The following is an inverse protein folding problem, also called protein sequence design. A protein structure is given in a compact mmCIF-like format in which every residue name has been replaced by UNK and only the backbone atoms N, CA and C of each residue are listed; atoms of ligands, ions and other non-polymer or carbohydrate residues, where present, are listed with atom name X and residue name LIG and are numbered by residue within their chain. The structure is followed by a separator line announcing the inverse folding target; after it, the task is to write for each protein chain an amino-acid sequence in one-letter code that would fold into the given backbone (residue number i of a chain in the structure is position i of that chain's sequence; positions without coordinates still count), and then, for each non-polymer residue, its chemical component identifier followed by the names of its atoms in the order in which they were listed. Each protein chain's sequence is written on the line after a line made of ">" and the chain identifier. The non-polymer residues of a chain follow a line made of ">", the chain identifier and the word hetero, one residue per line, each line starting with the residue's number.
data_IF_310024601085
#
_entry.id   IF_310024601085
#
_cell.length_a   1.000
_cell.length_b   1.000
_cell.length_c   1.000
_cell.angle_alpha   90.00
_cell.angle_beta   90.00
_cell.angle_gamma   90.00
#
_symmetry.space_group_name_H-M   'P 1'
#
loop_
_entity.id
_entity.type
_entity.pdbx_description
1 polymer ?
#
# COMPACT_ATOMS: atom_id res chain seq x y z
N UNK A 1 -15.53 11.09 3.59
CA UNK A 1 -16.23 9.72 2.81
C UNK A 1 -16.79 8.61 3.50
N UNK A 2 -16.63 8.15 4.10
CA UNK A 2 -17.24 6.84 4.56
C UNK A 2 -18.36 6.63 5.35
N UNK A 3 -18.38 7.81 6.05
CA UNK A 3 -20.10 8.21 6.69
C UNK A 3 -21.05 8.73 5.87
N UNK A 4 -20.07 9.41 4.65
CA UNK A 4 -21.35 10.46 4.49
C UNK A 4 -21.99 9.51 2.48
N UNK A 5 -21.02 8.81 2.06
CA UNK A 5 -21.33 7.96 1.27
C UNK A 5 -21.72 5.88 1.54
N UNK A 6 -20.80 5.57 2.54
CA UNK A 6 -21.47 4.31 2.61
C UNK A 6 -22.41 4.09 4.01
N UNK A 7 -22.07 4.79 5.02
CA UNK A 7 -23.61 4.43 5.98
C UNK A 7 -25.20 5.50 5.46
N UNK A 8 -24.32 6.52 4.37
CA UNK A 8 -25.70 7.35 4.13
C UNK A 8 -26.28 6.80 3.13
N UNK A 9 -26.03 5.25 2.09
CA UNK A 9 -26.27 5.07 1.28
C UNK A 9 -26.22 5.89 -0.25
N UNK A 10 -25.52 6.56 -0.20
CA UNK A 10 -25.30 7.65 -1.26
C UNK A 10 -24.40 7.65 -2.37
N UNK A 11 -24.65 6.77 -3.53
CA UNK A 11 -23.35 6.82 -4.48
C UNK A 11 -22.40 7.96 -4.28
N UNK A 12 -20.96 7.75 -4.57
CA UNK A 12 -19.59 8.32 -4.48
C UNK A 12 -18.39 7.35 -5.26
N UNK A 13 -17.65 8.22 -5.74
CA UNK A 13 -16.26 8.34 -6.20
C UNK A 13 -15.21 8.80 -4.81
N UNK A 14 -14.36 7.50 -4.59
CA UNK A 14 -13.10 8.05 -3.76
C UNK A 14 -12.24 7.37 -4.94
N UNK A 15 -11.09 8.57 -5.02
CA UNK A 15 -9.77 8.27 -5.84
C UNK A 15 -8.46 8.52 -4.93
N UNK A 16 -7.84 7.43 -4.52
CA UNK A 16 -6.27 7.83 -3.67
C UNK A 16 -5.37 7.82 -4.67
N UNK A 17 -4.46 8.54 -4.55
CA UNK A 17 -2.92 8.23 -5.26
C UNK A 17 -2.23 8.87 -4.24
N UNK A 18 -1.00 7.73 -4.42
CA UNK A 18 0.42 7.83 -4.15
C UNK A 18 1.06 7.67 -4.38
N UNK A 19 3.01 7.43 -4.02
CA UNK A 19 3.74 6.84 -4.70
C UNK A 19 3.59 5.31 -3.41
N UNK A 20 3.99 3.81 -4.13
CA UNK A 20 4.44 2.75 -3.80
C UNK A 20 4.77 3.05 -2.28
N UNK A 21 4.31 1.65 -1.48
CA UNK A 21 5.07 2.51 0.08
C UNK A 21 4.57 2.98 0.96
N UNK A 22 3.50 3.99 0.65
CA UNK A 22 2.89 4.99 1.60
C UNK A 22 1.89 4.32 2.15
N UNK A 23 1.39 3.35 2.49
CA UNK A 23 0.38 2.63 3.30
C UNK A 23 -1.14 2.88 2.80
N UNK A 24 -0.92 2.99 2.04
CA UNK A 24 -2.53 3.61 1.11
C UNK A 24 -3.60 2.23 1.31
N UNK A 25 -3.43 1.33 0.71
CA UNK A 25 -4.19 -0.32 0.72
C UNK A 25 -4.35 -0.26 2.19
N UNK A 26 -3.29 -0.52 3.41
CA UNK A 26 -3.27 -1.00 4.69
C UNK A 26 -3.98 -0.09 5.40
N UNK A 27 -4.09 1.02 4.96
CA UNK A 27 -5.28 2.17 5.67
C UNK A 27 -6.89 1.97 5.43
N UNK A 28 -6.08 1.74 3.91
CA UNK A 28 -7.59 1.67 3.49
C UNK A 28 -8.74 0.41 4.31
N UNK A 29 -7.53 -0.60 4.48
CA UNK A 29 -8.24 -2.43 5.00
C UNK A 29 -8.90 -2.50 6.93
N UNK A 30 -7.78 -1.23 7.28
CA UNK A 30 -7.74 -0.96 8.62
C UNK A 30 -9.15 0.34 8.39
N UNK A 31 -9.44 1.21 7.80
CA UNK A 31 -10.34 1.88 7.87
C UNK A 31 -12.06 1.06 7.29
N UNK A 32 -11.64 -0.11 6.78
CA UNK A 32 -12.90 -0.76 6.09
C UNK A 32 -12.92 -1.80 7.15
N UNK A 33 -12.12 -2.38 8.04
CA UNK A 33 -12.20 -3.60 9.45
C UNK A 33 -12.99 -2.55 10.22
N UNK A 34 -12.73 -1.35 10.78
CA UNK A 34 -12.87 -0.44 12.05
C UNK A 34 -14.67 -0.03 12.01
N UNK A 35 -14.84 0.51 10.86
CA UNK A 35 -16.27 0.65 9.98
C UNK A 35 -17.18 -0.06 9.86
N UNK A 36 -16.82 -1.48 9.61
CA UNK A 36 -17.19 -2.82 9.95
C UNK A 36 -17.79 -3.09 11.73
N UNK A 37 -16.87 -3.07 12.37
CA UNK A 37 -17.36 -3.54 13.85
C UNK A 37 -18.08 -2.38 14.44
N UNK A 38 -17.86 -1.28 13.89
CA UNK A 38 -18.87 -0.08 13.97
C UNK A 38 -20.22 -0.19 13.65
N UNK A 39 -20.27 -0.48 12.69
CA UNK A 39 -21.61 -0.31 11.63
C UNK A 39 -23.11 -1.51 11.96
N UNK A 40 -23.94 -1.17 13.27
CA UNK A 40 -24.77 -1.29 12.61
C UNK A 40 -25.98 -1.33 11.86
N UNK A 41 -25.43 -1.88 10.18
CA UNK A 41 -26.21 -1.73 9.62
C UNK A 41 -27.32 -1.82 9.15
N UNK A 42 -28.35 -1.19 9.21
CA UNK A 42 -29.80 -1.17 9.11
C UNK A 42 -30.09 -1.82 7.28
N UNK A 43 -29.54 -1.59 6.74
CA UNK A 43 -29.47 -1.91 5.37
C UNK A 43 -28.49 -2.88 4.29
N UNK A 44 -28.74 -3.50 3.51
CA UNK A 44 -27.92 -4.14 3.10
C UNK A 44 -26.84 -3.51 2.32
N UNK A 45 -25.54 -3.75 2.28
CA UNK A 45 -24.15 -3.41 1.72
C UNK A 45 -23.44 -4.89 1.40
N UNK A 46 -22.91 -4.86 0.15
CA UNK A 46 -21.82 -5.39 -0.35
C UNK A 46 -21.01 -5.22 -0.57
N UNK A 47 -19.84 -5.45 -0.27
CA UNK A 47 -18.32 -4.51 -0.47
C UNK A 47 -17.52 -5.98 -1.36
N UNK A 48 -16.92 -5.16 -2.21
CA UNK A 48 -15.59 -6.50 -3.42
C UNK A 48 -14.61 -5.34 -3.46
N UNK A 49 -13.62 -6.55 -2.85
CA UNK A 49 -12.15 -5.76 -3.08
C UNK A 49 -11.54 -6.74 -3.88
N UNK A 50 -11.02 -6.30 -5.18
CA UNK A 50 -10.45 -6.34 -6.43
C UNK A 50 -8.90 -6.08 -6.40
N UNK A 51 -7.83 -6.83 -6.71
CA UNK A 51 -6.51 -5.84 -6.89
C UNK A 51 -6.52 -6.58 -8.82
N UNK A 52 -6.64 -5.25 -9.10
CA UNK A 52 -6.52 -5.33 -10.74
C UNK A 52 -4.95 -5.87 -11.38
N UNK A 53 -4.29 -5.52 -11.09
CA UNK A 53 -2.60 -6.26 -10.99
C UNK A 53 -2.83 -7.54 -11.64
N UNK A 54 -3.95 -8.72 -10.90
CA UNK A 54 -4.03 -9.77 -11.43
C UNK A 54 -4.86 -10.46 -12.20
N UNK A 55 -5.20 -9.28 -12.87
CA UNK A 55 -6.23 -9.09 -14.32
C UNK A 55 -4.97 -9.27 -15.60
N UNK A 56 -5.54 -10.23 -16.53
CA UNK A 56 -5.15 -9.86 -17.89
C UNK A 56 -4.98 -8.66 -18.66
N UNK A 57 -6.37 -8.86 -18.82
CA UNK A 57 -7.20 -7.91 -19.61
C UNK A 57 -8.21 -6.27 -18.91
N UNK A 58 -7.34 -5.70 -18.75
CA UNK A 58 -8.68 -4.64 -18.35
C UNK A 58 -10.17 -5.02 -18.07
N UNK A 59 -10.71 -5.71 -19.27
CA UNK A 59 -12.41 -5.70 -19.36
C UNK A 59 -12.59 -7.01 -18.20
N UNK A 60 -11.59 -7.55 -18.32
CA UNK A 60 -12.02 -8.60 -17.19
C UNK A 60 -12.46 -8.32 -15.34
N UNK A 61 -12.26 -7.33 -15.45
CA UNK A 61 -12.82 -6.71 -14.08
C UNK A 61 -14.36 -6.75 -14.21
N UNK A 62 -14.91 -6.83 -14.99
CA UNK A 62 -16.53 -6.41 -14.81
C UNK A 62 -16.94 -8.14 -14.79
N UNK A 63 -16.51 -9.43 -15.34
CA UNK A 63 -16.35 -10.79 -14.86
C UNK A 63 -16.03 -11.03 -13.56
N UNK A 64 -14.65 -10.20 -12.79
CA UNK A 64 -14.63 -10.69 -11.83
C UNK A 64 -15.80 -10.09 -10.79
N UNK A 65 -16.17 -8.79 -11.33
CA UNK A 65 -16.40 -8.00 -10.24
C UNK A 65 -18.26 -9.06 -10.12
N UNK A 66 -18.57 -9.42 -10.96
CA UNK A 66 -19.63 -10.37 -11.31
C UNK A 66 -19.64 -11.76 -10.56
N UNK A 67 -18.47 -12.47 -10.69
CA UNK A 67 -17.99 -13.45 -9.54
C UNK A 67 -17.74 -13.45 -8.04
N UNK A 68 -17.83 -12.29 -7.88
CA UNK A 68 -17.95 -11.63 -5.96
C UNK A 68 -19.37 -11.34 -5.82
N UNK A 69 -20.21 -11.31 -6.58
CA UNK A 69 -21.76 -10.88 -5.67
C UNK A 69 -22.41 -12.15 -6.12
N UNK A 70 -23.10 -11.62 -4.96
CA UNK A 70 -23.82 -13.47 -4.22
C UNK A 70 -25.20 -13.10 -5.17
N UNK A 71 -24.97 -14.77 -5.61
CA UNK A 71 -26.60 -14.88 -6.75
C UNK A 71 -27.88 -14.15 -6.51
N UNK A 72 -28.01 -13.84 -4.94
CA UNK A 72 -29.32 -12.96 -4.92
C UNK A 72 -29.42 -11.30 -5.68
N UNK A 73 -28.45 -11.03 -5.85
CA UNK A 73 -28.04 -10.19 -6.90
C UNK A 73 -27.39 -10.57 -8.87
N UNK A 74 -27.65 -12.17 -8.87
CA UNK A 74 -27.23 -12.11 -10.19
C UNK A 74 -29.12 -12.18 -10.72
N UNK A 75 -30.09 -12.58 -9.78
CA UNK A 75 -31.27 -13.12 -10.30
C UNK A 75 -31.48 -12.14 -11.19
N UNK A 76 -32.03 -12.84 -12.10
CA UNK A 76 -33.21 -12.16 -13.42
C UNK A 76 -31.98 -11.31 -13.87
N UNK A 77 -30.69 -11.45 -14.40
CA UNK A 77 -29.80 -10.40 -14.88
C UNK A 77 -29.12 -11.54 -16.14
N UNK A 78 -29.37 -11.41 -17.16
CA UNK A 78 -28.45 -11.61 -18.25
C UNK A 78 -26.68 -11.90 -18.07
N UNK A 79 -26.10 -13.01 -18.09
CA UNK A 79 -24.98 -12.82 -18.18
C UNK A 79 -24.03 -12.98 -19.13
N UNK A 80 -25.03 -12.56 -20.29
CA UNK A 80 -24.15 -12.79 -21.70
C UNK A 80 -23.02 -10.90 -21.86
N UNK A 81 -23.36 -10.40 -21.65
CA UNK A 81 -22.92 -9.29 -21.38
C UNK A 81 -22.43 -8.85 -19.89
N UNK A 82 -21.69 -8.99 -19.07
CA UNK A 82 -21.04 -8.45 -18.37
C UNK A 82 -20.77 -6.79 -18.09
N UNK A 83 -20.53 -5.58 -18.85
CA UNK A 83 -21.08 -4.53 -18.91
C UNK A 83 -22.25 -4.30 -18.63
N UNK A 84 -23.55 -4.59 -19.02
CA UNK A 84 -24.99 -4.19 -18.95
C UNK A 84 -25.02 -5.35 -17.89
N UNK A 85 -25.12 -6.28 -17.26
CA UNK A 85 -25.19 -6.84 -16.15
C UNK A 85 -24.48 -5.95 -14.75
N UNK A 86 -23.32 -5.44 -14.57
CA UNK A 86 -22.88 -4.44 -13.75
C UNK A 86 -23.92 -3.35 -13.79
N UNK A 87 -24.15 -2.72 -14.60
CA UNK A 87 -24.96 -1.73 -15.07
C UNK A 87 -26.17 -1.59 -14.22
N UNK A 88 -27.35 -2.37 -14.95
CA UNK A 88 -28.14 -3.13 -14.01
C UNK A 88 -28.06 -3.43 -12.80
N UNK A 89 -27.03 -4.20 -12.27
CA UNK A 89 -26.97 -4.28 -10.78
C UNK A 89 -26.90 -3.10 -9.96
N UNK A 90 -25.94 -1.91 -10.87
CA UNK A 90 -25.65 -0.52 -9.82
C UNK A 90 -26.77 0.48 -10.16
N UNK A 91 -27.36 0.83 -11.12
CA UNK A 91 -28.47 1.82 -11.67
C UNK A 91 -30.06 1.56 -11.54
N UNK A 92 -30.62 -0.65 -10.70
CA UNK A 92 -31.19 -0.54 -11.42
C UNK A 92 -32.30 -0.54 -10.08
N UNK A 93 -33.05 0.12 -10.09
CA UNK A 93 -34.03 1.22 -9.24
C UNK A 93 -34.93 0.25 -7.81
N UNK A 94 -35.06 -0.74 -8.39
CA UNK A 94 -35.64 -1.97 -7.70
C UNK A 94 -34.73 -2.72 -6.71
N UNK A 95 -33.32 -2.15 -6.48
CA UNK A 95 -32.17 -2.79 -5.69
C UNK A 95 -32.47 -1.49 -4.49
N UNK A 96 -32.23 -2.30 -3.36
CA UNK A 96 -31.81 -1.61 -1.85
C UNK A 96 -30.34 -2.25 -1.41
N UNK A 97 -29.55 -2.96 -1.98
CA UNK A 97 -28.47 -2.83 -1.37
C UNK A 97 -27.20 -2.16 -2.11
N UNK A 98 -26.53 -1.60 -1.71
CA UNK A 98 -25.75 -1.09 -1.66
C UNK A 98 -24.57 -1.87 -2.27
N UNK A 99 -23.30 -1.60 -3.56
CA UNK A 99 -22.49 -2.02 -3.97
C UNK A 99 -21.19 -0.83 -3.44
N UNK A 100 -20.23 -1.60 -2.57
CA UNK A 100 -18.76 -0.68 -2.03
C UNK A 100 -17.80 -1.62 -3.16
N UNK A 101 -17.27 -1.12 -4.01
CA UNK A 101 -16.39 -1.90 -4.86
C UNK A 101 -15.08 -0.70 -4.70
N UNK A 102 -14.19 -1.74 -3.91
CA UNK A 102 -12.39 -1.46 -4.12
C UNK A 102 -11.48 -1.69 -5.01
N UNK A 103 -11.30 -1.19 -5.23
CA UNK A 103 -10.19 -1.46 -6.83
C UNK A 103 -8.72 -1.00 -6.53
N UNK A 104 -8.10 -1.65 -6.29
CA UNK A 104 -6.20 -1.36 -5.60
C UNK A 104 -5.41 -1.89 -7.35
N UNK A 105 -4.85 -1.03 -7.42
CA UNK A 105 -3.65 -0.70 -8.66
C UNK A 105 -4.46 -0.33 -9.68
N UNK A 106 -5.49 0.78 -10.05
CA UNK A 106 -6.55 0.94 -10.88
C UNK A 106 -5.73 1.57 -12.20
N UNK A 107 -4.41 2.10 -11.78
CA UNK A 107 -4.04 2.37 -13.21
C UNK A 107 -3.81 0.69 -13.67
N UNK A 108 -3.52 -0.28 -13.59
CA UNK A 108 -3.55 -1.51 -14.69
C UNK A 108 -4.62 -1.26 -15.19
N UNK A 109 -5.72 -0.60 -15.21
CA UNK A 109 -7.15 -0.75 -16.37
C UNK A 109 -7.02 0.20 -17.16
N UNK A 110 -5.83 1.35 -16.86
CA UNK A 110 -5.23 2.48 -17.98
C UNK A 110 -5.29 1.83 -19.19
N UNK A 111 -6.87 1.53 -19.99
CA UNK A 111 -5.97 1.33 -21.31
C UNK A 111 -5.71 2.48 -22.32
N UNK A 112 -5.77 2.78 -23.51
CA UNK A 112 -5.42 3.58 -24.70
C UNK A 112 -7.32 3.92 -24.82
N UNK A 113 -7.98 3.35 -24.80
CA UNK A 113 -8.98 3.96 -24.98
C UNK A 113 -10.57 4.31 -23.77
N UNK A 114 -9.38 3.95 -22.64
CA UNK A 114 -9.81 4.91 -21.13
C UNK A 114 -11.21 4.12 -20.63
N UNK A 115 -11.72 3.23 -21.27
CA UNK A 115 -13.28 3.01 -21.48
C UNK A 115 -13.76 2.58 -20.47
N UNK A 116 -13.15 1.38 -19.76
CA UNK A 116 -13.30 0.70 -18.32
C UNK A 116 -13.59 1.75 -17.27
N UNK A 117 -12.53 2.33 -16.79
CA UNK A 117 -12.40 3.19 -15.53
C UNK A 117 -13.61 4.35 -15.86
N UNK A 118 -13.43 4.93 -16.90
CA UNK A 118 -14.64 6.28 -17.14
C UNK A 118 -16.11 5.76 -17.03
N UNK A 119 -16.60 4.56 -17.45
CA UNK A 119 -17.98 3.79 -17.03
C UNK A 119 -17.86 3.79 -15.44
N UNK A 120 -17.11 3.06 -14.97
CA UNK A 120 -17.39 2.84 -13.60
C UNK A 120 -17.54 3.81 -12.58
N UNK A 121 -16.64 5.02 -13.23
CA UNK A 121 -17.08 6.36 -12.56
C UNK A 121 -17.96 6.88 -12.70
N UNK A 122 -18.32 6.85 -13.84
CA UNK A 122 -19.57 7.41 -14.68
C UNK A 122 -20.63 6.61 -13.58
N UNK A 123 -21.07 5.47 -14.00
CA UNK A 123 -21.80 5.05 -12.53
C UNK A 123 -21.85 4.93 -11.33
N UNK A 124 -20.74 5.31 -10.49
CA UNK A 124 -20.55 5.96 -9.45
C UNK A 124 -21.00 7.22 -9.23
N UNK A 125 -20.73 8.27 -10.20
CA UNK A 125 -21.82 9.49 -10.29
C UNK A 125 -22.96 9.83 -10.17
N UNK A 126 -23.56 8.73 -11.33
CA UNK A 126 -24.66 9.06 -11.85
C UNK A 126 -26.04 9.01 -10.41
N UNK A 127 -26.77 10.05 -10.29
CA UNK A 127 -27.79 9.95 -9.48
C UNK A 127 -29.27 8.76 -9.40
N UNK A 128 -29.38 8.40 -8.48
CA UNK A 128 -29.78 7.12 -8.14
C UNK A 128 -29.05 5.50 -8.11
N UNK A 129 -27.52 6.02 -8.30
CA UNK A 129 -26.96 4.53 -8.30
C UNK A 129 -26.58 4.33 -7.05
N UNK A 130 -26.01 2.86 -6.96
CA UNK A 130 -25.94 2.56 -5.44
C UNK A 130 -24.83 1.97 -5.76
N UNK A 131 -23.43 2.85 -6.26
CA UNK A 131 -22.26 2.43 -6.09
C UNK A 131 -21.64 3.21 -5.58
N UNK A 132 -20.79 2.62 -4.69
CA UNK A 132 -19.58 3.16 -4.20
C UNK A 132 -18.42 2.78 -4.76
N UNK A 133 -17.34 3.58 -5.47
CA UNK A 133 -16.31 3.45 -5.86
C UNK A 133 -15.14 3.88 -5.27
N UNK A 134 -14.35 2.85 -4.75
CA UNK A 134 -12.63 3.66 -3.92
C UNK A 134 -11.90 3.07 -4.91
N UNK A 135 -11.20 3.70 -6.01
CA UNK A 135 -9.66 3.50 -7.02
C UNK A 135 -8.72 3.77 -5.94
N UNK A 136 -7.61 2.75 -5.65
CA UNK A 136 -5.92 3.56 -5.63
C UNK A 136 -5.22 3.10 -6.52
N UNK A 137 -4.41 3.86 -6.93
CA UNK A 137 -3.34 4.19 -7.62
C UNK A 137 -1.73 4.58 -7.45
N UNK A 138 -0.89 4.01 -8.00
CA UNK A 138 0.26 3.98 -7.66
C UNK A 138 0.78 5.36 -8.24
N UNK A 139 0.56 5.78 -9.40
CA UNK A 139 0.91 6.87 -10.05
C UNK A 139 -0.21 8.42 -10.38
N UNK A 140 0.24 9.45 -9.68
CA UNK A 140 0.36 10.96 -9.48
C UNK A 140 -0.39 10.96 -11.65
N UNK A 141 -0.15 10.61 -12.50
CA UNK A 141 0.11 10.97 -13.79
C UNK A 141 -1.80 10.75 -13.65
N UNK A 142 -2.04 9.45 -13.68
CA UNK A 142 -3.57 9.20 -13.38
C UNK A 142 -5.02 10.42 -12.66
N UNK A 143 -4.23 11.46 -12.28
CA UNK A 143 -4.70 12.59 -11.28
C UNK A 143 -4.53 13.57 -12.47
N UNK A 144 -3.26 14.09 -12.72
CA UNK A 144 -3.51 14.87 -14.16
C UNK A 144 -3.63 14.72 -15.40
N UNK A 145 -3.77 13.35 -15.85
CA UNK A 145 -4.70 13.25 -17.13
C UNK A 145 -5.80 12.93 -17.30
N UNK A 146 -6.49 11.82 -16.30
CA UNK A 146 -7.40 11.03 -16.21
C UNK A 146 -8.82 12.25 -15.52
N UNK A 147 -8.30 12.48 -14.16
CA UNK A 147 -9.35 13.34 -13.54
C UNK A 147 -9.91 14.50 -14.29
N UNK A 148 -9.43 15.62 -14.92
CA UNK A 148 -9.38 16.36 -15.69
C UNK A 148 -10.49 16.28 -16.89
N UNK A 149 -10.58 14.72 -17.19
CA UNK A 149 -11.42 14.47 -18.50
C UNK A 149 -12.93 13.66 -17.41
N UNK A 150 -12.77 13.67 -16.42
CA UNK A 150 -13.92 13.34 -15.47
C UNK A 150 -14.53 14.39 -15.03
N UNK A 151 -13.62 15.33 -14.90
CA UNK A 151 -14.24 16.81 -14.34
C UNK A 151 -15.22 17.51 -15.00
N UNK A 152 -14.95 17.79 -16.42
CA UNK A 152 -15.29 18.14 -17.58
C UNK A 152 -16.61 17.12 -17.65
N UNK A 153 -16.71 16.26 -17.07
CA UNK A 153 -17.95 15.30 -17.71
C UNK A 153 -18.75 15.22 -16.14
N UNK A 154 -18.86 16.32 -15.14
CA UNK A 154 -19.54 16.52 -13.49
C UNK A 154 -18.89 15.05 -12.70
N UNK A 155 -18.47 14.31 -13.53
CA UNK A 155 -18.40 12.68 -12.62
C UNK A 155 -16.64 12.74 -11.73
N UNK A 156 -16.37 14.12 -10.89
CA UNK A 156 -15.16 14.24 -9.79
C UNK A 156 -15.37 13.47 -9.35
N UNK A 157 -14.42 12.27 -8.92
CA UNK A 157 -14.16 11.56 -7.20
C UNK A 157 -13.61 12.35 -6.50
N UNK A 158 -13.66 12.76 -5.19
CA UNK A 158 -12.81 12.77 -4.05
C UNK A 158 -11.47 12.17 -4.55
N UNK A 159 -10.71 13.23 -4.17
CA UNK A 159 -9.44 12.82 -4.29
C UNK A 159 -8.54 12.62 -3.24
N UNK A 160 -7.43 12.11 -2.71
CA UNK A 160 -7.00 11.99 -1.65
C UNK A 160 -5.60 11.59 -1.90
N UNK A 161 -4.70 12.39 -1.54
CA UNK A 161 -3.29 11.91 -2.66
C UNK A 161 -2.79 11.70 -0.86
N UNK A 162 -1.62 10.70 -1.04
CA UNK A 162 -0.71 10.41 -0.30
C UNK A 162 0.65 10.72 -0.69
N UNK A 163 0.72 11.71 -0.14
CA UNK A 163 2.49 11.69 -0.02
C UNK A 163 3.67 10.96 0.45
N UNK A 164 4.42 10.93 0.21
CA UNK A 164 5.90 10.28 0.32
C UNK A 164 6.23 10.35 2.13
N UNK A 165 6.43 9.70 2.76
CA UNK A 165 7.09 9.65 4.32
C UNK A 165 7.74 10.64 4.48
N UNK A 166 7.73 11.19 5.65
CA UNK A 166 8.60 12.42 5.89
C UNK A 166 9.15 11.68 6.81
N UNK A 167 10.97 12.77 7.23
CA UNK A 167 11.98 11.49 7.90
C UNK A 167 10.63 11.39 9.44
N UNK A 168 10.02 12.24 10.06
CA UNK A 168 9.90 12.33 11.30
C UNK A 168 8.57 11.11 11.28
N UNK A 169 7.94 10.72 10.40
CA UNK A 169 6.76 9.85 10.15
C UNK A 169 7.44 8.81 9.86
N UNK A 170 8.66 8.94 9.73
CA UNK A 170 9.17 6.86 9.56
C UNK A 170 9.63 6.73 11.13
N UNK A 171 10.36 7.80 11.27
CA UNK A 171 11.29 7.66 12.64
C UNK A 171 9.89 6.94 13.47
N UNK A 172 8.56 7.72 14.19
CA UNK A 172 7.46 7.23 14.31
C UNK A 172 7.42 6.09 14.32
N UNK A 173 6.53 5.94 13.08
CA UNK A 173 6.33 4.61 12.77
C UNK A 173 7.05 3.59 13.23
N UNK A 174 8.69 3.53 12.58
CA UNK A 174 9.16 2.57 13.49
C UNK A 174 9.46 2.47 14.79
N UNK A 175 9.71 3.79 15.32
CA UNK A 175 9.63 3.71 17.13
C UNK A 175 8.23 2.78 17.44
N UNK A 176 7.17 3.03 17.01
CA UNK A 176 5.87 2.39 17.18
C UNK A 176 6.06 0.82 17.20
N UNK A 177 6.45 0.51 15.91
CA UNK A 177 6.72 -1.13 15.48
C UNK A 177 7.68 -1.93 16.50
N UNK A 178 8.61 -1.21 16.28
CA UNK A 178 9.93 -1.98 17.57
C UNK A 178 9.42 -1.95 19.06
N UNK A 179 8.51 -1.02 19.57
CA UNK A 179 8.15 -1.14 20.82
C UNK A 179 7.05 -1.89 21.01
N UNK A 180 6.28 -2.13 19.79
CA UNK A 180 5.24 -3.25 19.86
C UNK A 180 5.57 -4.63 19.88
N UNK A 181 7.19 -4.99 19.46
CA UNK A 181 7.72 -6.18 19.12
C UNK A 181 8.38 -5.87 20.18
N UNK A 182 8.74 -5.29 21.26
CA UNK A 182 9.35 -5.23 22.41
C UNK A 182 8.32 -5.55 23.65
N UNK A 183 6.96 -5.29 22.95
CA UNK A 183 6.35 -5.57 24.19
C UNK A 183 5.31 -7.32 24.00
N UNK A 184 5.81 -7.96 22.87
CA UNK A 184 5.37 -9.36 22.83
C UNK A 184 6.34 -10.51 22.99
N UNK A 185 7.80 -9.80 23.45
CA UNK A 185 8.73 -10.62 24.09
C UNK A 185 8.14 -10.94 25.75
N UNK A 186 7.20 -10.79 26.31
CA UNK A 186 6.87 -10.70 27.59
C UNK A 186 7.56 -9.77 28.96
N UNK A 187 8.84 -9.25 28.57
CA UNK A 187 9.29 -8.59 29.86
C UNK A 187 9.10 -6.95 29.66
N UNK A 188 8.47 -6.66 30.78
CA UNK A 188 7.96 -5.10 30.79
C UNK A 188 9.48 -4.77 30.58
N UNK A 189 9.66 -3.85 29.88
CA UNK A 189 10.67 -2.06 29.61
C UNK A 189 11.16 -2.42 30.74
N UNK A 190 11.60 -2.54 31.40
CA UNK A 190 12.73 -2.18 32.74
C UNK A 190 13.55 -0.87 32.07
N UNK A 191 13.17 -0.03 32.33
CA UNK A 191 12.99 1.66 31.94
C UNK A 191 14.88 2.04 31.98
N UNK A 192 15.70 1.03 32.43
CA UNK A 192 17.11 0.87 32.28
C UNK A 192 17.84 -0.35 31.14
N UNK A 193 17.23 -0.42 30.30
CA UNK A 193 17.72 -1.38 28.95
C UNK A 193 17.85 -0.51 27.91
N UNK A 194 18.95 -0.90 27.00
CA UNK A 194 19.49 0.52 26.10
C UNK A 194 18.55 -0.19 24.84
N UNK A 195 18.16 0.57 24.18
CA UNK A 195 16.86 0.39 23.15
C UNK A 195 17.74 -0.82 21.72
N UNK A 196 17.09 -1.73 21.66
CA UNK A 196 17.34 -2.42 20.22
C UNK A 196 17.74 -2.00 19.37
N UNK A 197 17.68 -0.92 19.03
CA UNK A 197 17.91 -0.22 18.00
C UNK A 197 18.31 1.25 18.74
N UNK A 198 19.62 2.07 17.97
CA UNK A 198 20.18 2.77 18.58
C UNK A 198 19.25 4.05 17.92
N UNK A 199 18.68 5.40 18.70
CA UNK A 199 17.98 6.58 18.05
C UNK A 199 18.91 6.89 16.90
N UNK A 200 20.11 7.27 16.65
CA UNK A 200 20.93 7.93 15.41
C UNK A 200 20.93 7.21 14.40
N UNK A 201 20.93 5.62 14.22
CA UNK A 201 20.62 4.35 13.48
C UNK A 201 19.05 4.42 13.29
N UNK A 202 18.36 4.50 13.55
CA UNK A 202 16.74 4.85 13.01
C UNK A 202 17.00 6.55 12.58
N UNK A 203 17.08 7.33 12.95
CA UNK A 203 17.35 8.65 11.94
C UNK A 203 18.24 8.71 11.07
N UNK A 204 19.54 8.15 10.86
CA UNK A 204 20.22 8.03 9.94
C UNK A 204 18.98 7.18 8.98
N UNK A 205 19.15 6.25 8.94
CA UNK A 205 17.98 4.93 7.99
C UNK A 205 16.52 6.59 7.69
N UNK A 206 15.62 6.53 8.58
CA UNK A 206 15.01 7.55 8.12
C UNK A 206 15.15 8.61 7.17
N UNK A 207 16.32 9.41 7.58
CA UNK A 207 16.85 10.72 6.21
C UNK A 207 17.27 10.19 5.31
N UNK A 208 17.78 8.77 5.33
CA UNK A 208 18.11 8.40 3.79
C UNK A 208 16.79 7.64 3.20
N UNK A 209 15.81 7.01 3.81
CA UNK A 209 15.25 6.78 2.77
C UNK A 209 14.09 7.88 2.47
N UNK A 210 13.89 8.68 3.59
CA UNK A 210 12.58 9.82 2.88
C UNK A 210 13.63 10.27 1.69
N UNK A 211 14.80 10.59 1.88
CA UNK A 211 15.30 11.67 0.93
C UNK A 211 15.48 10.61 -0.60
N UNK A 212 15.57 9.14 -0.31
CA UNK A 212 15.85 8.32 -1.88
C UNK A 212 13.98 8.50 -2.35
N UNK A 213 13.05 7.54 -1.18
CA UNK A 213 11.84 7.33 -2.22
C UNK A 213 10.99 7.46 -1.15
N UNK A 214 10.83 7.86 0.61
CA UNK A 214 10.13 8.12 1.34
C UNK A 214 9.07 6.67 1.39
N UNK A 215 9.89 5.35 1.04
CA UNK A 215 8.65 4.16 1.09
C UNK A 215 9.14 3.55 2.07
N UNK A 216 8.25 3.43 3.39
CA UNK A 216 8.14 2.71 4.24
C UNK A 216 8.71 1.11 4.41
N UNK A 217 8.48 0.56 3.10
CA UNK A 217 8.52 -0.59 3.06
C UNK A 217 10.19 -0.86 3.22
N UNK A 218 10.61 0.04 2.06
CA UNK A 218 12.31 0.10 2.53
C UNK A 218 13.31 0.22 3.94
N UNK A 219 12.56 0.97 4.88
CA UNK A 219 12.63 1.74 5.66
C UNK A 219 13.16 0.06 6.76
N UNK A 220 11.72 -0.42 6.76
CA UNK A 220 11.54 -1.73 7.31
C UNK A 220 12.42 -2.73 7.14
N UNK A 221 12.82 -3.18 5.74
CA UNK A 221 13.62 -3.87 5.23
C UNK A 221 15.13 -3.46 5.40
N UNK A 222 15.49 -2.44 5.63
CA UNK A 222 16.87 -1.88 6.25
C UNK A 222 16.99 -2.06 7.28
N UNK A 223 15.93 -1.87 8.49
CA UNK A 223 15.85 -1.86 9.47
C UNK A 223 16.43 -3.62 10.13
N UNK A 224 15.63 -4.50 9.26
CA UNK A 224 15.28 -5.99 9.69
C UNK A 224 16.50 -6.52 9.48
N UNK A 225 17.69 -6.17 7.84
CA UNK A 225 18.66 -6.40 7.58
C UNK A 225 19.76 -5.75 8.79
N UNK A 226 19.36 -4.54 9.18
CA UNK A 226 20.40 -4.33 10.03
C UNK A 226 20.81 -5.16 11.54
N UNK A 227 18.95 -5.36 12.05
CA UNK A 227 18.86 -6.36 13.27
C UNK A 227 19.87 -7.48 12.82
N UNK A 228 19.56 -7.94 11.69
CA UNK A 228 20.52 -9.57 11.35
C UNK A 228 22.03 -9.57 11.51
N UNK A 229 22.12 -8.57 10.67
CA UNK A 229 23.91 -7.78 10.60
C UNK A 229 24.32 -8.08 12.42
N UNK A 230 23.39 -6.78 13.46
CA UNK A 230 23.36 -6.92 14.75
C UNK A 230 23.58 -7.91 15.37
N UNK A 231 22.60 -9.15 15.24
CA UNK A 231 22.73 -10.62 15.54
C UNK A 231 24.03 -11.39 15.23
N UNK A 232 24.35 -11.59 13.85
CA UNK A 232 25.45 -12.20 12.86
C UNK A 232 26.59 -12.01 14.15
N UNK A 233 26.91 -10.42 14.03
CA UNK A 233 28.11 -9.86 15.01
C UNK A 233 28.31 -10.05 15.97
N UNK A 234 27.28 -10.17 16.93
CA UNK A 234 26.66 -10.89 18.42
C UNK A 234 27.73 -12.35 18.43
N UNK A 235 26.71 -13.61 17.50
CA UNK A 235 27.31 -14.50 17.57
C UNK A 235 28.59 -14.55 17.18
N UNK A 236 29.00 -14.18 16.36
CA UNK A 236 30.47 -14.05 15.68
C UNK A 236 31.00 -13.65 17.13
N UNK A 237 31.24 -13.12 17.68
CA UNK A 237 31.78 -12.24 19.32
C UNK A 237 31.51 -13.09 20.92
N UNK A 238 30.96 -14.11 20.60
CA UNK A 238 30.70 -14.69 21.42
C UNK A 238 31.63 -15.85 21.67
N UNK A 239 32.50 -16.18 22.38
CA UNK A 239 33.17 -17.53 23.14
C UNK A 239 31.98 -17.83 24.23
N UNK A 240 31.84 -19.51 24.20
CA UNK A 240 31.23 -19.81 24.51
C UNK A 240 30.50 -19.86 25.89
N UNK A 241 30.77 -19.21 26.70
CA UNK A 241 31.10 -19.26 28.58
C UNK A 241 31.66 -17.32 28.73
N UNK A 242 29.87 -17.02 28.71
CA UNK A 242 29.66 -15.84 29.66
C UNK A 242 28.56 -15.53 29.59
N UNK A 243 27.90 -15.65 30.97
CA UNK A 243 25.88 -15.85 30.62
C UNK A 243 25.50 -14.16 31.15
N UNK A 244 26.50 -13.06 30.87
CA UNK A 244 26.43 -11.70 30.90
C UNK A 244 26.92 -10.97 29.89
N UNK A 245 26.79 -10.90 28.81
CA UNK A 245 26.78 -10.43 27.26
C UNK A 245 25.60 -9.35 27.11
N UNK A 246 25.70 -8.39 26.90
CA UNK A 246 25.07 -7.13 26.47
C UNK A 246 24.65 -7.41 24.96
N UNK A 247 22.50 -7.29 25.37
CA UNK A 247 21.82 -7.84 24.62
C UNK A 247 22.51 -7.02 23.02
N UNK A 248 22.10 -8.09 21.88
CA UNK A 248 22.60 -7.60 20.42
C UNK A 248 21.99 -5.71 19.92
N UNK A 249 22.58 -5.02 20.13
CA UNK A 249 22.30 -3.49 19.73
C UNK A 249 22.58 -3.29 18.39
N UNK A 250 21.54 -2.79 17.72
CA UNK A 250 21.65 -2.06 16.02
C UNK A 250 22.33 -1.19 16.23
N UNK A 251 23.49 -0.79 16.01
CA UNK A 251 24.49 0.57 15.68
C UNK A 251 24.40 1.13 14.52
N UNK A 252 24.98 2.39 14.40
CA UNK A 252 24.84 3.41 13.28
C UNK A 252 25.97 2.60 11.97
N UNK A 253 27.04 1.83 12.37
CA UNK A 253 27.74 0.90 11.36
C UNK A 253 26.62 0.07 10.58
N UNK A 254 25.74 -0.79 11.48
CA UNK A 254 24.68 -2.21 10.73
C UNK A 254 23.96 -1.39 10.16
N UNK A 255 23.26 -0.04 10.49
CA UNK A 255 22.97 0.37 9.63
C UNK A 255 23.35 1.26 8.29
N UNK A 256 24.30 1.81 8.36
CA UNK A 256 25.03 2.45 7.17
C UNK A 256 25.81 1.37 5.91
N UNK A 257 26.29 -0.05 6.57
CA UNK A 257 26.30 -0.71 5.61
C UNK A 257 25.56 -1.62 5.14
N UNK A 258 23.90 -1.76 5.52
CA UNK A 258 23.15 -2.09 4.65
C UNK A 258 22.69 -1.30 3.86
N UNK A 259 22.21 0.32 4.14
CA UNK A 259 22.51 1.08 3.47
C UNK A 259 23.17 1.13 2.13
N UNK A 260 24.61 1.26 2.24
CA UNK A 260 25.74 1.17 1.46
C UNK A 260 25.65 -0.08 -0.05
N UNK A 261 24.52 -1.33 0.43
CA UNK A 261 23.91 -2.20 -0.10
C UNK A 261 22.81 -2.02 -0.66
N UNK A 262 21.97 -1.76 0.28
CA UNK A 262 19.98 -1.29 -1.01
C UNK A 262 20.27 0.00 -1.57
N UNK A 263 21.30 0.83 -1.43
CA UNK A 263 21.36 2.18 -2.10
C UNK A 263 22.61 2.46 -3.03
N UNK A 264 23.88 1.62 -2.67
CA UNK A 264 24.42 1.40 -3.51
C UNK A 264 24.24 0.82 -5.10
N UNK A 265 25.30 1.12 -5.64
CA UNK A 265 25.01 0.82 -7.08
C UNK A 265 25.75 -0.33 -7.10
N UNK A 266 24.58 -1.55 -7.59
CA UNK A 266 25.14 -2.85 -7.98
C UNK A 266 26.61 -2.76 -8.78
N UNK A 267 26.62 -1.96 -10.04
CA UNK A 267 27.76 -1.60 -10.53
C UNK A 267 28.74 -1.40 -9.77
N UNK A 268 28.79 -1.21 -9.02
CA UNK A 268 30.10 -0.40 -8.16
C UNK A 268 29.99 -1.70 -7.02
N UNK A 269 29.58 -2.39 -6.67
CA UNK A 269 29.64 -3.64 -5.67
C UNK A 269 29.82 -4.54 -6.63
N UNK A 270 29.74 -5.09 -8.18
CA UNK A 270 30.31 -6.02 -9.04
C UNK A 270 31.84 -5.40 -9.52
N UNK A 271 32.14 -3.87 -9.48
CA UNK A 271 33.35 -3.58 -10.08
C UNK A 271 34.54 -3.68 -8.62
N UNK A 272 34.07 -3.80 -7.69
CA UNK A 272 34.61 -3.87 -6.26
C UNK A 272 34.83 -5.82 -6.61
N UNK A 273 34.43 -6.63 -7.03
CA UNK A 273 34.46 -8.33 -7.07
C UNK A 273 35.52 -8.97 -8.47
N UNK A 274 35.41 -7.72 -9.37
CA UNK A 274 36.18 -8.05 -10.29
C UNK A 274 37.69 -8.03 -10.11
N UNK A 275 38.26 -8.65 -10.61
CA UNK A 275 39.81 -9.41 -10.70
C UNK A 275 40.82 -8.33 -11.08
N UNK A 276 42.12 -8.14 -10.55
CA UNK A 276 43.03 -7.19 -10.98
C UNK A 276 43.17 -6.82 -12.35
N UNK A 277 43.43 -7.58 -13.41
CA UNK A 277 42.97 -7.32 -14.85
C UNK A 277 42.25 -6.74 -15.12
N UNK A 278 40.82 -7.03 -14.83
CA UNK A 278 39.93 -6.59 -14.90
C UNK A 278 39.56 -4.77 -14.92
N UNK A 279 40.23 -4.66 -13.70
CA UNK A 279 39.72 -3.25 -12.87
C UNK A 279 41.25 -2.61 -13.99
N UNK A 280 42.08 -3.06 -14.33
CA UNK A 280 43.37 -2.24 -14.78
C UNK A 280 42.77 -2.15 -16.78
N UNK A 281 41.94 -3.01 -17.13
CA UNK A 281 41.34 -2.19 -18.45
C UNK A 281 40.17 -1.71 -18.49
N UNK A 282 39.16 -1.53 -17.06
CA UNK A 282 38.46 -0.34 -16.96
C UNK A 282 38.68 0.80 -16.55
N UNK A 283 40.46 0.96 -15.82
CA UNK A 283 40.83 2.08 -15.85
C UNK A 283 41.45 3.08 -16.95
N UNK A 284 41.74 1.86 -18.17
CA UNK A 284 41.96 2.59 -18.93
C UNK A 284 41.61 3.16 -20.16
N UNK A 285 40.03 2.80 -20.24
CA UNK A 285 39.36 2.87 -20.94
C UNK A 285 38.58 4.77 -20.15
#
# INVERSE_FOLDING_TARGET
>A
FWRTHVHAHKPGALYISGQPGTGKTALLTEVVKAMEHGATAKQPMRKVYLNCMSLVDPKDVYRRLLDELPATMLNGISLDDPVQAIRQIVLGERRKTLLVVILDEIDHLLTKDQSVLYRLFEWAAQSGSRLVLVGIANALDLTERFLPLLCAKSCEPQLLNFNPYTVDDIIGILNERLQEAARVDGKEAAEATPPLVQRNAIELCARKVASATGDLRKAMDVCRQAIELAEQDYLAKQPATSPAAPRPSVTVAHVLKVLSGVFGSASVQVIRTIGFQQKLVLGAF
#
